data_IF_850332997622
#
_entry.id   IF_850332997622
#
_cell.length_a   1.000
_cell.length_b   1.000
_cell.length_c   1.000
_cell.angle_alpha   90.00
_cell.angle_beta   90.00
_cell.angle_gamma   90.00
#
_symmetry.space_group_name_H-M   'P 1'
#
loop_
_entity.id
_entity.type
_entity.pdbx_description
1 polymer ?
#
# COMPACT_ATOMS: atom_id res chain seq x y z
N UNK A 1 25.34 3.09 -21.44
CA UNK A 1 24.95 1.59 -20.88
C UNK A 1 23.52 1.28 -21.71
N UNK A 2 23.76 0.23 -22.76
CA UNK A 2 22.92 -0.11 -23.04
C UNK A 2 21.63 0.25 -22.31
N UNK A 3 20.29 0.45 -22.89
CA UNK A 3 18.92 1.01 -22.73
C UNK A 3 18.65 -0.78 -22.18
N UNK A 4 18.85 -1.75 -23.18
CA UNK A 4 18.27 -3.25 -22.96
C UNK A 4 18.76 -3.50 -21.46
N UNK A 5 20.31 -3.14 -21.34
CA UNK A 5 20.87 -3.51 -19.87
C UNK A 5 19.91 -3.26 -18.97
N UNK A 6 20.07 -1.67 -18.65
CA UNK A 6 19.08 -1.00 -17.71
C UNK A 6 17.62 -1.67 -17.57
N UNK A 7 16.93 -2.08 -18.58
CA UNK A 7 15.63 -2.63 -18.42
C UNK A 7 15.92 -3.97 -17.50
N UNK A 8 16.94 -4.87 -18.14
CA UNK A 8 16.38 -6.19 -17.53
C UNK A 8 17.13 -5.75 -16.23
N UNK A 9 18.12 -5.08 -15.50
CA UNK A 9 18.46 -4.70 -14.21
C UNK A 9 17.44 -3.88 -13.73
N UNK A 10 16.54 -3.52 -14.00
CA UNK A 10 15.31 -3.14 -12.84
C UNK A 10 14.36 -3.76 -13.27
N UNK A 11 14.20 -5.13 -14.22
CA UNK A 11 12.85 -5.57 -14.22
C UNK A 11 13.54 -6.67 -13.08
N UNK A 12 14.87 -7.32 -13.26
CA UNK A 12 15.75 -8.28 -11.85
C UNK A 12 15.10 -7.73 -10.66
N UNK A 13 15.70 -6.47 -10.52
CA UNK A 13 15.41 -5.98 -9.14
C UNK A 13 13.75 -6.22 -8.57
N UNK A 14 12.96 -5.64 -9.40
CA UNK A 14 11.47 -5.59 -9.20
C UNK A 14 10.99 -6.95 -8.96
N UNK A 15 11.45 -8.06 -9.75
CA UNK A 15 11.03 -9.34 -10.03
C UNK A 15 11.67 -10.03 -8.64
N UNK A 16 13.08 -9.86 -7.92
CA UNK A 16 13.80 -10.19 -6.66
C UNK A 16 12.72 -9.73 -5.60
N UNK A 17 12.36 -8.32 -5.59
CA UNK A 17 11.83 -7.72 -4.54
C UNK A 17 10.57 -8.51 -4.09
N UNK A 18 9.52 -8.82 -5.36
CA UNK A 18 8.35 -9.12 -5.67
C UNK A 18 8.25 -11.00 -4.84
N UNK A 19 9.39 -11.65 -5.27
CA UNK A 19 9.87 -12.88 -4.85
C UNK A 19 10.04 -13.16 -3.61
N UNK A 20 10.75 -11.94 -3.34
CA UNK A 20 10.96 -12.05 -1.39
C UNK A 20 9.66 -11.32 -0.40
N UNK A 21 9.31 -10.87 -0.70
CA UNK A 21 7.75 -10.32 -0.51
C UNK A 21 6.76 -11.31 0.00
N UNK A 22 6.71 -12.41 -1.08
CA UNK A 22 5.60 -13.77 -1.11
C UNK A 22 6.75 -14.45 -0.52
N UNK A 23 7.32 -14.80 -0.57
CA UNK A 23 7.85 -15.47 0.44
C UNK A 23 8.12 -15.39 1.61
N UNK A 24 7.94 -14.31 2.26
CA UNK A 24 7.82 -13.88 3.62
C UNK A 24 6.16 -13.97 3.74
N UNK A 25 5.63 -13.60 3.30
CA UNK A 25 3.96 -13.69 3.95
C UNK A 25 3.76 -15.53 3.52
N UNK A 26 4.06 -16.34 2.17
CA UNK A 26 4.51 -17.82 2.61
C UNK A 26 4.80 -18.41 4.18
N UNK A 27 5.41 -17.66 4.76
CA UNK A 27 6.07 -18.27 6.01
C UNK A 27 5.20 -18.13 7.46
N UNK A 28 4.78 -16.97 6.57
CA UNK A 28 2.99 -16.70 7.70
C UNK A 28 2.37 -18.01 7.66
N UNK A 29 1.75 -18.43 6.91
CA UNK A 29 0.84 -19.29 6.30
C UNK A 29 0.88 -20.73 7.49
N UNK A 30 1.86 -21.04 7.86
CA UNK A 30 2.34 -21.78 8.97
C UNK A 30 2.01 -21.36 10.43
N UNK A 31 2.36 -20.20 10.69
CA UNK A 31 2.04 -19.51 11.97
C UNK A 31 0.66 -19.54 12.01
N UNK A 32 0.17 -18.99 11.09
CA UNK A 32 -1.64 -18.84 11.29
C UNK A 32 -2.33 -19.80 11.29
N UNK A 33 -1.60 -21.56 11.02
CA UNK A 33 -2.40 -22.56 11.48
C UNK A 33 -2.06 -22.93 12.70
N UNK A 34 -1.20 -22.17 13.63
CA UNK A 34 -0.75 -22.43 15.03
C UNK A 34 -1.29 -21.97 16.01
N UNK A 35 -1.94 -20.55 15.85
CA UNK A 35 -2.07 -19.62 16.69
C UNK A 35 -3.75 -19.53 15.86
N UNK A 36 -4.37 -19.51 14.88
CA UNK A 36 -5.59 -19.09 14.75
C UNK A 36 -6.61 -20.31 14.46
N UNK A 37 -7.21 -20.29 14.97
CA UNK A 37 -8.74 -21.02 14.49
C UNK A 37 -8.98 -21.43 13.03
N UNK A 38 -9.38 -22.08 12.03
CA UNK A 38 -9.93 -22.25 10.76
C UNK A 38 -10.38 -20.98 10.30
N UNK A 39 -11.37 -20.30 11.23
CA UNK A 39 -12.70 -19.69 10.88
C UNK A 39 -11.76 -17.99 11.24
N UNK A 40 -10.88 -18.23 12.29
CA UNK A 40 -10.05 -16.80 12.28
C UNK A 40 -9.51 -16.70 11.57
N UNK A 41 -8.31 -17.58 10.50
CA UNK A 41 -7.48 -17.33 9.70
C UNK A 41 -8.53 -16.89 8.31
N UNK A 42 -9.71 -17.90 8.07
CA UNK A 42 -10.35 -17.74 6.85
C UNK A 42 -11.42 -16.28 6.62
N UNK A 43 -11.44 -15.50 7.84
CA UNK A 43 -11.73 -14.54 7.98
C UNK A 43 -11.06 -13.31 7.62
N UNK A 44 -9.66 -13.51 8.07
CA UNK A 44 -8.70 -12.71 7.92
C UNK A 44 -8.44 -12.45 6.51
N UNK A 45 -8.20 -13.99 6.20
CA UNK A 45 -7.52 -13.79 4.29
C UNK A 45 -8.75 -13.08 3.46
N UNK A 46 -9.96 -13.80 3.61
CA UNK A 46 -11.15 -13.06 3.34
C UNK A 46 -11.54 -11.78 3.05
N UNK A 47 -11.20 -10.83 4.07
CA UNK A 47 -10.90 -8.98 4.56
C UNK A 47 -9.81 -9.20 3.94
N UNK A 48 -8.63 -9.44 3.88
CA UNK A 48 -7.38 -9.41 2.80
C UNK A 48 -7.61 -9.53 1.02
N UNK A 49 -8.52 -10.27 1.25
CA UNK A 49 -8.69 -10.62 -0.33
C UNK A 49 -9.39 -9.99 -1.00
N UNK A 50 -10.77 -9.52 -0.30
CA UNK A 50 -11.38 -8.27 -0.38
C UNK A 50 -10.99 -6.84 -0.37
N UNK A 51 -9.72 -6.92 0.04
CA UNK A 51 -8.88 -5.23 -0.04
C UNK A 51 -8.32 -5.07 -1.12
N UNK A 52 -7.88 -6.56 -1.81
CA UNK A 52 -7.20 -6.13 -3.20
C UNK A 52 -8.09 -5.88 -4.32
N UNK A 53 -9.65 -6.13 -4.08
CA UNK A 53 -10.35 -5.41 -5.10
C UNK A 53 -10.78 -3.64 -4.32
N UNK A 54 -11.68 -3.72 -3.06
CA UNK A 54 -11.88 -2.41 -2.63
C UNK A 54 -11.08 -1.77 -2.54
N UNK A 55 -9.62 -1.39 -2.51
CA UNK A 55 -8.61 -0.57 -2.43
C UNK A 55 -8.60 0.28 -3.70
N UNK A 56 -8.35 -0.70 -4.68
CA UNK A 56 -8.22 0.22 -6.35
C UNK A 56 -9.20 0.62 -6.65
N UNK A 57 -10.64 -0.44 -6.44
CA UNK A 57 -11.84 0.43 -6.69
C UNK A 57 -12.06 1.74 -6.26
N UNK A 58 -11.89 2.18 -4.67
CA UNK A 58 -12.35 3.26 -4.17
C UNK A 58 -10.88 4.28 -4.54
N UNK A 59 -9.73 4.05 -5.12
CA UNK A 59 -8.83 5.01 -5.64
C UNK A 59 -8.91 4.82 -6.92
N UNK A 60 -9.90 4.44 -7.66
CA UNK A 60 -10.28 4.30 -9.20
C UNK A 60 -8.60 4.10 -10.43
N UNK A 61 -8.47 3.23 -9.84
CA UNK A 61 -7.24 2.84 -10.12
C UNK A 61 -5.85 3.98 -10.65
N UNK A 62 -6.00 4.95 -9.40
CA UNK A 62 -5.20 6.09 -9.88
C UNK A 62 -3.71 5.57 -9.56
N UNK A 63 -3.23 4.28 -8.95
CA UNK A 63 -1.68 4.33 -8.71
C UNK A 63 -1.40 3.49 -10.45
N UNK A 64 -1.65 3.36 -10.85
CA UNK A 64 -1.31 2.34 -12.50
C UNK A 64 -1.56 3.69 -13.49
N UNK A 65 -2.54 5.00 -13.44
CA UNK A 65 -2.87 6.13 -14.27
C UNK A 65 -1.41 7.03 -13.66
N UNK A 66 -1.30 7.08 -12.32
CA UNK A 66 -0.32 8.35 -11.89
C UNK A 66 0.82 7.28 -12.08
N UNK A 67 1.27 6.48 -12.49
CA UNK A 67 2.73 5.74 -13.04
C UNK A 67 2.64 5.64 -14.00
N UNK A 68 1.63 5.63 -15.37
CA UNK A 68 1.71 5.81 -16.30
C UNK A 68 2.08 6.89 -17.01
N UNK A 69 1.10 8.21 -16.70
CA UNK A 69 1.44 9.42 -17.02
C UNK A 69 2.77 9.95 -16.08
N UNK A 70 3.66 10.03 -15.20
CA UNK A 70 4.85 9.56 -14.93
C UNK A 70 6.02 9.42 -15.80
N UNK A 71 5.79 8.13 -16.48
CA UNK A 71 6.69 8.01 -17.45
C UNK A 71 6.72 8.96 -18.89
N UNK A 72 5.64 9.50 -19.18
CA UNK A 72 5.78 10.42 -20.27
C UNK A 72 5.83 11.41 -19.86
N UNK A 73 6.43 12.18 -18.59
CA UNK A 73 6.73 13.33 -18.03
C UNK A 73 7.55 13.74 -18.46
N UNK A 74 8.29 14.90 -19.59
CA UNK A 74 9.17 15.27 -19.82
C UNK A 74 10.32 16.40 -18.79
N UNK A 75 9.20 17.23 -17.89
CA UNK A 75 9.32 18.23 -17.26
C UNK A 75 9.41 17.84 -16.00
N UNK A 76 9.98 18.74 -14.98
CA UNK A 76 9.83 18.09 -13.23
C UNK A 76 8.63 19.13 -13.04
N UNK A 77 8.06 19.96 -13.67
CA UNK A 77 6.73 20.67 -13.43
C UNK A 77 5.15 19.88 -13.89
N UNK A 78 5.86 18.70 -14.69
CA UNK A 78 4.42 18.19 -15.25
C UNK A 78 4.32 16.94 -14.47
N UNK A 79 5.72 16.23 -13.93
CA UNK A 79 5.79 15.31 -13.10
C UNK A 79 4.87 15.99 -11.60
N UNK A 80 5.01 17.12 -10.99
CA UNK A 80 4.55 17.59 -9.89
C UNK A 80 3.45 17.78 -9.92
N UNK A 81 3.08 18.36 -11.53
CA UNK A 81 0.91 18.55 -11.58
C UNK A 81 0.90 17.19 -11.50
N UNK A 82 1.31 15.76 -12.46
CA UNK A 82 0.69 14.78 -12.39
C UNK A 82 0.54 14.16 -10.93
N UNK A 83 1.90 14.35 -9.82
CA UNK A 83 1.43 13.50 -8.35
C UNK A 83 0.40 14.42 -7.80
N UNK A 84 0.44 16.02 -8.22
CA UNK A 84 -0.46 16.55 -7.39
C UNK A 84 -2.20 15.84 -7.71
N UNK A 85 -2.68 15.66 -8.53
CA UNK A 85 -3.85 15.47 -9.16
C UNK A 85 -4.30 13.92 -8.65
N UNK A 86 -3.09 13.10 -8.80
CA UNK A 86 -3.37 11.86 -8.73
C UNK A 86 -3.86 11.83 -7.17
N UNK A 87 -3.29 12.72 -6.84
CA UNK A 87 -2.99 12.28 -4.66
C UNK A 87 -4.42 13.15 -4.33
N UNK A 88 -4.55 14.35 -5.02
CA UNK A 88 -6.26 14.45 -4.54
C UNK A 88 -7.58 13.17 -5.38
N UNK A 89 -6.94 12.70 -5.87
CA UNK A 89 -8.39 11.78 -6.13
C UNK A 89 -7.71 10.28 -5.29
N UNK A 90 -6.49 9.93 -4.86
CA UNK A 90 -6.22 9.28 -4.09
C UNK A 90 -6.55 9.45 -2.20
N UNK A 91 -6.80 10.98 -2.15
CA UNK A 91 -7.66 11.35 -1.05
C UNK A 91 -8.72 11.44 -1.24
N UNK A 92 -9.88 11.39 -2.00
CA UNK A 92 -10.69 11.30 -2.34
C UNK A 92 -11.41 9.51 -1.89
N UNK A 93 -10.52 8.81 -2.28
CA UNK A 93 -10.55 7.38 -2.89
C UNK A 93 -10.43 6.94 -0.98
N UNK A 94 -9.35 7.39 -0.09
CA UNK A 94 -9.26 7.69 1.25
C UNK A 94 -10.71 7.53 2.20
N UNK A 95 -10.84 8.84 1.70
CA UNK A 95 -12.39 9.35 2.60
C UNK A 95 -13.58 8.62 2.15
N UNK A 96 -13.45 7.70 1.12
CA UNK A 96 -14.61 6.99 0.60
C UNK A 96 -14.48 5.83 1.74
N UNK A 97 -13.03 4.73 1.88
CA UNK A 97 -13.33 4.22 2.61
C UNK A 97 -13.57 4.29 4.54
N UNK A 98 -12.70 5.73 4.42
CA UNK A 98 -13.40 5.75 6.20
C UNK A 98 -15.14 5.78 6.33
N UNK A 99 -15.82 6.33 5.36
CA UNK A 99 -17.25 6.65 5.33
C UNK A 99 -17.94 5.31 4.98
N UNK A 100 -17.53 4.48 4.33
CA UNK A 100 -18.26 2.80 4.18
C UNK A 100 -17.58 2.17 5.51
N UNK A 101 -16.46 2.81 6.08
CA UNK A 101 -16.53 2.03 7.54
C UNK A 101 -17.03 2.54 8.90
N UNK A 102 -17.03 3.57 8.76
CA UNK A 102 -18.14 4.30 9.43
C UNK A 102 -19.40 3.78 9.54
N UNK A 103 -20.45 3.93 7.82
CA UNK A 103 -20.97 3.22 7.64
C UNK A 103 -21.24 1.72 7.99
N UNK A 104 -20.58 0.78 7.70
CA UNK A 104 -20.26 -0.46 7.96
C UNK A 104 -20.40 -0.60 9.94
N UNK A 105 -19.52 0.20 10.48
CA UNK A 105 -19.99 0.30 12.09
C UNK A 105 -21.00 0.56 12.54
N UNK A 106 -21.64 1.72 12.26
CA UNK A 106 -22.79 2.24 13.37
C UNK A 106 -24.56 1.76 12.38
N UNK A 107 -24.36 1.09 11.55
CA UNK A 107 -25.34 1.26 10.50
C UNK A 107 -26.03 -0.58 10.19
N UNK A 108 -24.89 -1.40 10.22
CA UNK A 108 -24.32 -2.98 10.00
C UNK A 108 -23.70 -3.38 11.29
N UNK A 109 -23.41 -2.63 12.12
CA UNK A 109 -22.93 -3.41 13.13
C UNK A 109 -21.61 -4.59 13.30
N UNK A 110 -20.92 -4.12 12.02
CA UNK A 110 -19.74 -4.94 11.49
C UNK A 110 -18.94 -5.60 12.54
N UNK A 111 -18.49 -6.58 12.85
CA UNK A 111 -17.47 -7.13 13.85
C UNK A 111 -16.13 -6.23 13.31
N UNK A 112 -15.42 -5.74 13.85
CA UNK A 112 -13.94 -5.89 13.16
C UNK A 112 -13.89 -4.37 12.07
N UNK A 113 -15.24 -3.68 12.05
CA UNK A 113 -15.01 -2.50 11.05
C UNK A 113 -14.55 -1.62 10.99
N UNK A 114 -13.94 -1.07 12.56
CA UNK A 114 -13.03 -0.46 12.50
C UNK A 114 -11.39 -0.58 12.40
N UNK A 115 -10.93 -2.36 11.86
CA UNK A 115 -9.75 -2.55 12.13
C UNK A 115 -9.50 -2.83 10.37
N UNK A 116 -10.71 -2.98 9.83
CA UNK A 116 -11.03 -3.58 8.61
C UNK A 116 -10.76 -1.65 7.81
N UNK A 117 -11.29 -1.56 8.48
CA UNK A 117 -11.06 0.12 8.21
C UNK A 117 -9.92 0.71 8.03
N UNK A 118 -9.46 0.87 8.89
CA UNK A 118 -7.93 0.77 9.72
C UNK A 118 -6.89 0.40 8.43
N UNK A 119 -6.90 -0.74 8.44
CA UNK A 119 -5.96 -1.66 7.56
C UNK A 119 -6.24 -1.23 6.05
N UNK A 120 -7.77 -1.04 5.32
CA UNK A 120 -7.61 -0.43 3.68
C UNK A 120 -6.89 0.69 3.77
N UNK A 121 -7.78 1.70 5.10
CA UNK A 121 -6.89 2.77 4.79
C UNK A 121 -5.40 2.78 4.48
N UNK A 122 -4.85 2.52 5.48
CA UNK A 122 -3.40 1.82 5.25
C UNK A 122 -2.71 1.61 3.84
N UNK A 123 -3.25 -0.01 3.73
CA UNK A 123 -3.17 -0.32 2.48
C UNK A 123 -2.96 0.68 1.13
N UNK A 124 -3.75 1.71 1.16
CA UNK A 124 -4.03 2.74 0.47
C UNK A 124 -3.23 3.79 0.14
N UNK A 125 -2.53 3.82 1.31
CA UNK A 125 -0.87 4.49 1.17
C UNK A 125 -0.26 3.96 0.42
N UNK A 126 0.01 2.73 0.59
CA UNK A 126 1.09 2.04 -0.48
C UNK A 126 0.66 2.09 -2.02
N UNK A 127 -0.73 2.31 -2.63
CA UNK A 127 -0.91 3.65 -3.60
C UNK A 127 -0.76 4.75 -3.80
N UNK A 128 0.15 5.70 -3.12
CA UNK A 128 0.87 6.51 -3.38
C UNK A 128 1.83 6.46 -3.97
N UNK A 129 2.38 6.02 -2.40
CA UNK A 129 4.22 5.78 -2.77
C UNK A 129 4.75 4.88 -4.14
N UNK A 130 3.97 3.39 -4.07
CA UNK A 130 4.33 2.84 -5.44
C UNK A 130 4.70 3.65 -6.37
N UNK A 131 3.56 4.18 -7.10
CA UNK A 131 4.11 4.90 -8.61
C UNK A 131 4.65 5.62 -8.65
N UNK A 132 5.05 6.41 -7.34
CA UNK A 132 5.70 8.02 -7.47
C UNK A 132 7.08 7.47 -7.45
N UNK A 133 7.41 6.18 -6.56
CA UNK A 133 8.72 5.25 -6.77
C UNK A 133 9.16 5.14 -8.36
N UNK A 134 8.21 4.07 -8.66
CA UNK A 134 8.29 3.43 -9.95
C UNK A 134 8.66 3.95 -11.39
N UNK A 135 7.49 5.53 -11.28
CA UNK A 135 7.37 6.52 -12.21
C UNK A 135 8.72 7.34 -11.78
N UNK A 136 9.54 7.60 -10.76
CA UNK A 136 10.97 8.73 -10.79
C UNK A 136 12.07 7.54 -10.86
N UNK A 137 11.57 6.10 -11.91
CA UNK A 137 12.85 5.02 -11.77
C UNK A 137 13.46 4.72 -10.43
N UNK A 138 13.41 5.17 -9.49
CA UNK A 138 13.51 4.70 -7.87
C UNK A 138 13.23 3.15 -8.14
N UNK A 139 13.51 2.15 -8.35
CA UNK A 139 13.37 0.49 -8.47
C UNK A 139 14.02 0.25 -7.27
N UNK A 140 14.94 0.60 -6.40
CA UNK A 140 15.43 -0.39 -5.46
C UNK A 140 14.90 0.10 -3.84
N UNK A 141 14.54 1.50 -4.35
CA UNK A 141 13.76 2.04 -2.86
C UNK A 141 12.24 1.49 -3.13
N UNK A 142 11.82 1.39 -4.15
CA UNK A 142 10.65 0.51 -4.68
C UNK A 142 10.02 -0.37 -3.70
N UNK A 143 11.65 -1.81 -4.08
CA UNK A 143 11.96 -3.19 -3.57
C UNK A 143 11.99 -2.89 -2.18
N UNK A 144 12.77 -2.21 -2.04
CA UNK A 144 13.25 -1.86 -0.28
C UNK A 144 11.75 -1.51 0.45
N UNK A 145 10.98 -0.56 -0.04
CA UNK A 145 9.96 -0.23 0.37
C UNK A 145 8.56 -1.29 0.26
N UNK A 146 8.71 -2.27 -0.24
CA UNK A 146 7.61 -3.58 -0.18
C UNK A 146 8.35 -4.45 0.72
N UNK A 147 9.92 -4.44 0.22
CA UNK A 147 10.33 -5.54 1.35
C UNK A 147 10.54 -5.11 3.09
N UNK A 148 10.54 -4.04 3.24
CA UNK A 148 10.34 -3.47 4.68
C UNK A 148 9.03 -3.27 5.33
N UNK A 149 8.04 -3.21 4.46
CA UNK A 149 6.55 -3.75 5.05
C UNK A 149 6.30 -5.53 5.67
N UNK A 150 6.45 -6.36 4.64
CA UNK A 150 6.44 -7.56 4.47
C UNK A 150 7.27 -7.79 5.51
N UNK A 151 8.42 -7.12 5.77
CA UNK A 151 9.63 -7.67 7.07
C UNK A 151 8.75 -7.16 8.48
N UNK A 152 8.67 -5.96 8.50
CA UNK A 152 7.92 -5.38 9.22
C UNK A 152 6.36 -6.42 9.80
N UNK A 153 5.43 -6.26 8.89
CA UNK A 153 4.06 -7.29 9.09
C UNK A 153 4.48 -8.35 9.84
N UNK A 154 5.61 -9.04 9.52
CA UNK A 154 5.87 -10.48 9.89
C UNK A 154 6.30 -10.37 11.44
N UNK A 155 7.25 -9.29 12.07
CA UNK A 155 7.65 -8.92 13.24
C UNK A 155 6.49 -8.78 14.11
N UNK A 156 5.54 -7.29 13.14
CA UNK A 156 4.45 -7.39 14.43
C UNK A 156 3.22 -8.32 14.55
N UNK A 157 3.42 -8.93 13.20
CA UNK A 157 2.00 -10.38 13.56
C UNK A 157 2.73 -11.38 14.66
N UNK A 158 3.58 -11.88 14.56
CA UNK A 158 4.81 -12.18 15.61
C UNK A 158 4.01 -11.75 17.18
N UNK A 159 4.28 -10.35 17.33
CA UNK A 159 4.51 -9.35 18.34
C UNK A 159 3.08 -9.55 19.03
N UNK A 160 2.20 -9.13 17.86
CA UNK A 160 0.86 -9.14 18.32
C UNK A 160 -0.10 -10.63 18.87
N UNK A 161 -0.05 -11.46 17.96
CA UNK A 161 -0.55 -12.54 18.49
C UNK A 161 0.13 -13.52 19.37
N UNK A 162 1.55 -13.36 19.32
CA UNK A 162 1.86 -14.07 20.66
C UNK A 162 1.90 -13.62 21.92
N UNK A 163 2.59 -12.11 22.43
CA UNK A 163 2.44 -11.62 23.56
C UNK A 163 0.89 -11.25 23.40
N UNK A 164 0.07 -10.73 22.77
CA UNK A 164 -1.05 -9.73 23.08
C UNK A 164 -2.13 -10.64 23.28
N UNK A 165 -2.29 -12.27 22.57
CA UNK A 165 -2.94 -12.89 22.03
C UNK A 165 -4.01 -12.26 21.29
N UNK A 166 -4.02 -11.58 20.29
CA UNK A 166 -4.68 -10.68 19.64
C UNK A 166 -4.83 -11.40 18.05
N UNK A 167 -6.34 -11.78 18.06
CA UNK A 167 -6.18 -12.96 16.83
C UNK A 167 -6.76 -12.31 15.41
N UNK A 168 -8.09 -12.17 15.02
CA UNK A 168 -7.89 -11.08 13.73
C UNK A 168 -7.88 -9.82 13.88
N UNK A 169 -8.00 -8.90 14.79
CA UNK A 169 -8.42 -7.68 15.19
C UNK A 169 -6.39 -7.39 14.99
N UNK A 170 -6.02 -8.70 15.76
CA UNK A 170 -4.19 -7.76 15.60
C UNK A 170 -3.64 -8.36 14.66
N UNK A 171 -4.01 -9.12 13.61
CA UNK A 171 -3.30 -9.29 12.34
C UNK A 171 -4.28 -8.14 11.29
N UNK A 172 -5.29 -7.61 11.51
CA UNK A 172 -5.51 -6.70 10.90
C UNK A 172 -4.51 -4.59 11.41
N UNK A 173 -4.30 -4.94 12.36
CA UNK A 173 -3.43 -3.98 12.74
C UNK A 173 -1.93 -4.06 12.70
N UNK A 174 -1.52 -5.00 13.10
CA UNK A 174 -0.08 -5.65 12.85
C UNK A 174 0.05 -5.22 11.22
N UNK A 175 -0.85 -5.65 9.98
CA UNK A 175 -1.36 -5.46 8.59
C UNK A 175 -1.44 -3.71 8.07
N UNK A 176 -1.77 -2.63 9.27
CA UNK A 176 -1.73 -1.57 8.48
C UNK A 176 -1.22 -0.85 9.47
N UNK A 177 -0.63 -1.08 10.49
CA UNK A 177 0.97 -0.39 11.55
C UNK A 177 2.27 -0.58 10.41
N UNK A 178 2.43 -1.74 9.87
CA UNK A 178 3.35 -2.05 9.24
C UNK A 178 3.16 -1.15 7.79
N UNK A 179 2.23 -0.86 7.42
CA UNK A 179 1.75 0.05 5.94
C UNK A 179 2.08 1.41 6.47
N UNK A 180 1.34 2.15 7.35
CA UNK A 180 1.69 3.10 7.87
C UNK A 180 2.87 3.64 8.30
N UNK A 181 3.81 3.21 9.03
CA UNK A 181 4.96 3.20 9.60
C UNK A 181 5.96 3.38 7.79
N UNK A 182 5.87 2.39 7.45
CA UNK A 182 6.98 2.22 6.18
C UNK A 182 6.67 3.32 5.55
N UNK A 183 5.06 3.64 5.14
CA UNK A 183 4.84 4.51 4.16
C UNK A 183 5.37 6.00 4.52
N UNK A 184 4.93 6.43 5.78
CA UNK A 184 5.30 7.74 6.42
C UNK A 184 7.22 7.93 6.63
N UNK A 185 7.44 6.01 6.67
CA UNK A 185 9.57 6.77 6.35
C UNK A 185 9.62 7.32 5.31
N UNK A 186 9.45 6.61 4.75
CA UNK A 186 9.67 6.61 3.00
C UNK A 186 9.50 7.89 2.70
N UNK A 187 8.07 8.08 2.63
CA UNK A 187 7.49 9.31 2.54
C UNK A 187 8.14 11.07 2.67
N UNK A 188 8.34 10.77 3.91
CA UNK A 188 9.29 11.73 4.76
C UNK A 188 10.88 11.41 3.56
N UNK A 189 11.28 10.66 3.68
CA UNK A 189 12.86 10.52 3.20
C UNK A 189 12.43 10.65 1.56
N UNK A 190 11.67 10.71 0.75
CA UNK A 190 11.67 11.29 -0.59
C UNK A 190 10.86 12.92 -0.77
N UNK A 191 10.66 12.89 0.49
CA UNK A 191 10.28 14.60 0.95
C UNK A 191 8.57 14.99 -0.12
N UNK A 192 8.09 13.81 0.56
CA UNK A 192 6.64 13.70 -0.41
C UNK A 192 6.23 15.19 -0.96
N UNK A 193 6.02 16.14 0.28
CA UNK A 193 5.38 17.85 0.34
C UNK A 193 6.02 18.35 -0.65
N UNK A 194 7.53 18.21 -1.18
CA UNK A 194 8.15 19.16 -2.19
C UNK A 194 7.32 18.68 -3.67
N UNK A 195 6.97 17.62 -3.71
CA UNK A 195 6.11 17.46 -5.05
C UNK A 195 4.56 17.76 -4.99
N UNK A 196 3.78 18.91 -4.11
CA UNK A 196 2.94 19.19 -4.16
C UNK A 196 2.88 20.65 -4.54
N UNK A 197 2.25 20.72 -5.97
CA UNK A 197 2.12 22.49 -6.77
C UNK A 197 0.69 22.13 -6.72
N UNK A 198 0.10 23.62 -5.98
CA UNK A 198 -1.06 23.82 -6.41
C UNK A 198 -1.69 24.62 -7.69
N UNK A 199 -0.77 24.65 -8.72
CA UNK A 199 -1.08 25.30 -9.43
C UNK A 199 -1.93 24.11 -10.60
N UNK A 200 -2.95 24.34 -10.33
CA UNK A 200 -4.17 24.04 -11.17
C UNK A 200 -4.21 24.11 -12.54
N UNK A 201 -3.60 24.59 -13.17
CA UNK A 201 -4.05 25.27 -14.06
C UNK A 201 -3.26 24.71 -15.46
N UNK A 202 -2.33 23.55 -15.49
CA UNK A 202 -1.46 23.05 -16.71
C UNK A 202 -1.84 21.88 -17.51
N UNK A 203 -3.05 21.13 -16.88
CA UNK A 203 -3.49 19.51 -17.40
C UNK A 203 -4.62 19.85 -18.08
N UNK A 204 -5.17 20.81 -19.23
CA UNK A 204 -6.04 21.59 -20.11
C UNK A 204 -5.28 21.97 -21.06
N UNK A 205 -4.44 21.02 -21.87
CA UNK A 205 -3.86 21.01 -23.57
C UNK A 205 -3.26 19.94 -23.77
#
# INVERSE_FOLDING_TARGET
>A
MDEKKRLLKNTVIISVGSITTKMLSFFLIPFYTIYLNNTEYGLYDYICTLGTCIVPIMSMLMDESMFRFLIDCKSGEEKKAVITNSLLIQILGMLLIVIFGCVSYYIFNIKYSFFITLYYFACSMAYIINPILRGQGLFILYTLYNAAISLLLVTLTIVVVVFFDMKVDGLLLANASAHIIISILIGTYIKIWRFFDFHFYKLAR
#
